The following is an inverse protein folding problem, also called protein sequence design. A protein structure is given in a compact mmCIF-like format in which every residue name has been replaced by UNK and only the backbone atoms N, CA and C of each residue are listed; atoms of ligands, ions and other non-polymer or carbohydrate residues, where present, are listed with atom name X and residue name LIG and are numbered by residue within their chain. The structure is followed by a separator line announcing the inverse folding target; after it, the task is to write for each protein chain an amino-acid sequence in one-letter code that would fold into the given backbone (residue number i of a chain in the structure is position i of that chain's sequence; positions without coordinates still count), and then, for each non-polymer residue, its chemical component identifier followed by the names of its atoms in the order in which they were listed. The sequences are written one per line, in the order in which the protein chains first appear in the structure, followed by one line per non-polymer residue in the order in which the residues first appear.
data_IF_450325490495
#
_entry.id   IF_450325490495
#
_cell.length_a   1.000
_cell.length_b   1.000
_cell.length_c   1.000
_cell.angle_alpha   90.00
_cell.angle_beta   90.00
_cell.angle_gamma   90.00
#
_symmetry.space_group_name_H-M   'P 1'
#
loop_
_entity.id
_entity.type
_entity.pdbx_description
1 polymer ?
#
# COMPACT_ATOMS: atom_id res chain seq x y z
N UNK A 1 2.68 5.88 -26.94
CA UNK A 1 2.46 5.76 -25.18
C UNK A 1 1.54 5.30 -25.52
N UNK A 2 1.50 3.78 -24.42
CA UNK A 2 0.30 2.88 -24.12
C UNK A 2 -0.77 3.38 -22.89
N UNK A 3 -2.20 3.02 -23.37
CA UNK A 3 -2.64 4.02 -22.24
C UNK A 3 -2.34 2.81 -20.97
N UNK A 4 -2.26 3.31 -19.92
CA UNK A 4 -2.33 2.31 -18.32
C UNK A 4 -3.07 2.71 -17.67
N UNK A 5 -3.27 1.55 -17.16
CA UNK A 5 -4.54 1.77 -16.25
C UNK A 5 -3.92 1.41 -14.82
N UNK A 6 -4.81 2.35 -13.65
CA UNK A 6 -3.73 2.22 -12.26
C UNK A 6 -4.92 1.70 -11.07
N UNK A 7 -3.97 0.75 -10.03
CA UNK A 7 -4.89 -0.11 -9.17
C UNK A 7 -3.99 0.40 -7.96
N UNK A 8 -5.17 1.05 -7.04
CA UNK A 8 -4.72 1.63 -5.43
C UNK A 8 -5.48 0.77 -4.46
N UNK A 9 -4.51 0.14 -3.66
CA UNK A 9 -4.71 -1.20 -2.69
C UNK A 9 -4.76 -0.56 -1.58
N UNK A 10 -5.38 -0.23 -0.60
CA UNK A 10 -5.43 0.78 0.97
C UNK A 10 -4.86 -0.74 1.33
N UNK A 11 -3.72 -0.64 2.74
CA UNK A 11 -3.64 -1.69 3.66
C UNK A 11 -3.38 -1.10 5.00
N UNK A 12 -4.59 -1.38 6.14
CA UNK A 12 -4.75 -1.12 7.14
C UNK A 12 -3.58 -1.14 8.07
N UNK A 13 -3.14 0.25 8.45
CA UNK A 13 -1.74 0.25 9.51
C UNK A 13 -2.81 -0.84 10.85
N UNK A 14 -2.03 -1.94 10.94
CA UNK A 14 -2.08 -2.42 12.12
C UNK A 14 -1.46 -2.59 13.35
N UNK A 15 -1.84 -0.92 14.01
CA UNK A 15 -0.78 -0.34 15.09
C UNK A 15 -1.21 -0.50 15.91
N UNK A 16 -0.56 -1.62 16.75
CA UNK A 16 -0.65 -1.78 18.35
C UNK A 16 1.14 -1.32 18.40
N UNK A 17 0.71 0.37 19.07
CA UNK A 17 2.09 1.08 19.11
C UNK A 17 3.42 0.12 19.86
N UNK A 18 3.16 -0.80 20.39
CA UNK A 18 3.98 -1.94 21.03
C UNK A 18 4.70 -2.90 20.67
N UNK A 19 4.16 -3.33 18.79
CA UNK A 19 4.21 -4.62 18.43
C UNK A 19 5.53 -4.21 17.10
N UNK A 20 5.05 -3.14 16.71
CA UNK A 20 6.03 -2.59 15.31
C UNK A 20 5.16 -3.00 14.19
N UNK A 21 5.53 -2.26 13.90
CA UNK A 21 5.15 -2.59 11.64
C UNK A 21 5.43 -3.38 11.45
N UNK A 22 5.90 -4.63 11.68
CA UNK A 22 6.31 -5.72 10.92
C UNK A 22 5.26 -6.76 10.59
N UNK A 23 3.95 -6.89 10.79
CA UNK A 23 3.28 -7.37 10.35
C UNK A 23 2.45 -6.72 8.99
N UNK A 24 1.78 -5.44 9.02
CA UNK A 24 1.65 -4.46 7.85
C UNK A 24 2.94 -4.68 6.64
N UNK A 25 4.16 -4.69 6.92
CA UNK A 25 5.09 -4.61 6.16
C UNK A 25 4.75 -5.98 5.53
N UNK A 26 4.96 -7.19 5.89
CA UNK A 26 4.53 -8.37 5.81
C UNK A 26 2.69 -8.55 4.65
N UNK A 27 1.92 -7.71 5.23
CA UNK A 27 0.92 -7.57 4.13
C UNK A 27 1.26 -6.86 3.24
N UNK A 28 1.71 -5.92 3.01
CA UNK A 28 2.51 -4.96 1.93
C UNK A 28 3.21 -5.87 1.14
N UNK A 29 3.79 -6.79 1.39
CA UNK A 29 5.01 -7.63 0.60
C UNK A 29 4.06 -9.15 -0.18
N UNK A 30 3.16 -9.58 0.08
CA UNK A 30 1.73 -10.60 -0.44
C UNK A 30 0.84 -9.88 -0.94
N UNK A 31 0.65 -8.52 -1.12
CA UNK A 31 -0.08 -7.61 -1.81
C UNK A 31 0.60 -7.67 -3.21
N UNK A 32 1.80 -7.23 -2.98
CA UNK A 32 2.75 -6.94 -3.95
C UNK A 32 3.06 -8.30 -4.80
N UNK A 33 3.40 -9.04 -3.87
CA UNK A 33 3.81 -10.52 -5.21
C UNK A 33 2.19 -10.72 -5.81
N UNK A 34 1.30 -11.04 -5.01
CA UNK A 34 -0.21 -11.54 -5.88
C UNK A 34 -0.47 -10.33 -6.62
N UNK A 35 -0.46 -8.92 -6.89
CA UNK A 35 -0.96 -8.17 -8.04
C UNK A 35 -0.08 -8.15 -9.03
N UNK A 36 1.47 -8.52 -8.82
CA UNK A 36 2.62 -8.97 -9.53
C UNK A 36 2.05 -9.93 -10.45
N UNK A 37 1.99 -11.21 -9.99
CA UNK A 37 1.34 -12.46 -10.46
C UNK A 37 0.34 -12.45 -11.76
N UNK A 38 -0.66 -10.95 -11.31
CA UNK A 38 -1.76 -10.73 -12.32
C UNK A 38 -1.18 -9.63 -13.42
N UNK A 39 0.04 -9.35 -13.88
CA UNK A 39 0.52 -8.91 -14.32
C UNK A 39 0.69 -6.87 -14.09
N UNK A 40 0.27 -6.47 -12.84
CA UNK A 40 0.25 -5.39 -11.93
C UNK A 40 1.65 -5.32 -12.05
N UNK A 41 2.40 -3.91 -12.49
CA UNK A 41 3.55 -3.14 -11.97
C UNK A 41 3.63 -2.39 -10.79
N UNK A 42 4.43 -2.66 -10.00
CA UNK A 42 4.23 -1.84 -8.35
C UNK A 42 5.50 -0.35 -9.07
N UNK A 43 4.26 0.52 -8.68
CA UNK A 43 4.96 2.13 -8.96
C UNK A 43 5.48 2.74 -8.03
N UNK A 44 4.64 3.09 -6.59
CA UNK A 44 4.81 3.44 -5.19
C UNK A 44 4.03 2.77 -4.00
N UNK A 45 4.84 2.89 -2.57
CA UNK A 45 4.00 2.68 -2.02
C UNK A 45 3.47 4.12 -1.02
N UNK A 46 2.68 4.76 -0.71
CA UNK A 46 2.19 5.80 -0.28
C UNK A 46 2.21 5.62 1.56
N UNK A 47 3.17 5.83 2.46
CA UNK A 47 2.77 5.25 3.74
C UNK A 47 2.19 6.84 4.71
N UNK A 48 1.63 6.59 5.78
CA UNK A 48 0.21 7.60 6.43
C UNK A 48 1.16 8.70 6.41
N UNK A 49 1.15 9.93 6.54
CA UNK A 49 2.57 10.83 6.60
C UNK A 49 2.43 11.46 8.46
N UNK A 50 3.19 11.90 8.68
CA UNK A 50 3.37 11.98 9.58
C UNK A 50 2.57 13.47 10.53
N UNK A 51 2.30 14.62 8.78
CA UNK A 51 2.13 15.58 8.67
C UNK A 51 0.92 16.36 9.71
N UNK A 52 -0.14 15.30 10.23
CA UNK A 52 -1.29 15.44 11.39
C UNK A 52 -1.11 14.53 12.06
N UNK A 53 -0.86 13.69 13.10
CA UNK A 53 -1.27 13.38 14.40
C UNK A 53 -2.42 13.63 14.66
N UNK A 54 -3.39 14.39 13.98
CA UNK A 54 -4.88 14.85 14.32
C UNK A 54 -5.37 13.34 14.46
N UNK A 55 -5.32 12.45 14.96
CA UNK A 55 -5.80 11.46 16.06
C UNK A 55 -7.37 11.24 14.85
N UNK A 56 -7.63 10.58 13.93
CA UNK A 56 -7.96 9.63 12.92
C UNK A 56 -7.59 8.50 12.87
N UNK A 57 -8.53 7.77 12.83
CA UNK A 57 -7.99 6.44 13.36
C UNK A 57 -7.79 5.36 11.95
N UNK A 58 -7.24 6.21 10.85
CA UNK A 58 -7.23 5.21 9.51
C UNK A 58 -6.07 6.12 8.61
N UNK A 59 -4.65 5.65 9.94
CA UNK A 59 -3.37 5.83 8.91
C UNK A 59 -3.00 4.59 8.10
N UNK A 60 -3.96 4.57 6.80
CA UNK A 60 -3.32 3.62 5.94
C UNK A 60 -1.81 3.76 5.42
N UNK A 61 -1.46 2.79 4.32
CA UNK A 61 -0.75 2.75 3.26
C UNK A 61 -1.85 2.71 2.12
N UNK A 62 -1.39 2.83 1.21
CA UNK A 62 -1.67 2.84 -0.35
C UNK A 62 -0.82 2.50 -1.28
N UNK A 63 -0.73 1.14 -1.83
CA UNK A 63 0.17 0.42 -2.82
C UNK A 63 -0.65 0.91 -3.97
N UNK A 64 0.76 1.39 -5.17
CA UNK A 64 -0.23 2.16 -6.14
C UNK A 64 0.53 1.24 -7.46
N UNK A 65 -0.06 0.45 -8.14
CA UNK A 65 -0.02 -0.30 -9.13
C UNK A 65 -0.17 -0.07 -10.91
N UNK A 66 0.32 -0.29 -12.10
CA UNK A 66 0.12 0.07 -12.97
C UNK A 66 -0.12 -0.91 -14.17
N UNK A 67 -0.57 -1.21 -15.04
CA UNK A 67 -0.58 -1.84 -15.98
C UNK A 67 -1.28 -1.46 -17.03
N UNK A 68 -0.20 -1.71 -18.67
CA UNK A 68 -0.17 -1.36 -19.82
C UNK A 68 -2.05 -2.17 -20.31
N UNK A 69 -2.75 -0.97 -20.91
CA UNK A 69 -4.09 -1.38 -21.14
C UNK A 69 -3.69 -1.60 -22.71
#
# INVERSE_FOLDING_TARGET
MGKYEYNFVEVPFDGDLKSGNAETIEKCKDIIRKESAQGWRLVQIISPSSEKRVLTSNSNYAIVFEREN
#
